data_IF_483950841233
#
_entry.id   IF_483950841233
#
_cell.length_a   1.000
_cell.length_b   1.000
_cell.length_c   1.000
_cell.angle_alpha   90.00
_cell.angle_beta   90.00
_cell.angle_gamma   90.00
#
_symmetry.space_group_name_H-M   'P 1'
#
loop_
_entity.id
_entity.type
_entity.pdbx_description
1 polymer ?
#
# COMPACT_ATOMS: atom_id res chain seq x y z
N UNK A 1 -11.27 9.37 -3.84
CA UNK A 1 -9.85 9.31 -4.18
C UNK A 1 -9.38 9.97 -3.46
N UNK A 2 -7.93 9.70 -2.91
CA UNK A 2 -6.92 9.65 -1.36
C UNK A 2 -5.88 10.82 -1.69
N UNK A 3 -5.68 10.78 -3.16
CA UNK A 3 -4.82 11.92 -3.52
C UNK A 3 -5.01 13.40 -4.41
N UNK A 4 -4.62 13.99 -5.05
CA UNK A 4 -4.82 14.69 -6.10
C UNK A 4 -4.13 13.77 -7.47
N UNK A 5 -4.44 14.17 -8.75
CA UNK A 5 -4.48 13.53 -9.86
C UNK A 5 -2.78 13.18 -10.03
N UNK A 6 -1.84 14.35 -9.61
CA UNK A 6 -0.69 14.06 -9.60
C UNK A 6 0.38 14.58 -8.31
N UNK A 7 -0.36 14.09 -7.73
CA UNK A 7 0.26 15.06 -6.52
C UNK A 7 0.36 13.33 -5.44
N UNK A 8 1.51 13.54 -4.46
CA UNK A 8 1.41 12.50 -3.64
C UNK A 8 0.76 12.94 -2.35
N UNK A 9 0.30 14.40 -2.08
CA UNK A 9 -0.32 14.74 -1.28
C UNK A 9 -1.88 14.00 -0.59
N UNK A 10 -1.58 13.28 0.70
CA UNK A 10 -3.08 13.14 0.62
C UNK A 10 -4.37 14.09 0.78
N UNK A 11 -5.33 13.64 0.32
CA UNK A 11 -6.48 15.05 0.30
C UNK A 11 -7.49 14.82 1.84
N UNK A 12 -7.60 15.78 2.76
CA UNK A 12 -7.96 16.02 3.91
C UNK A 12 -9.19 15.16 4.18
N UNK A 13 -9.69 14.98 3.35
CA UNK A 13 -11.45 14.27 4.09
C UNK A 13 -11.12 12.91 3.48
N UNK A 14 -9.97 12.52 2.95
CA UNK A 14 -9.87 11.24 2.93
C UNK A 14 -8.86 10.47 4.07
N UNK A 15 -8.53 11.71 4.93
CA UNK A 15 -7.86 11.51 6.00
C UNK A 15 -8.27 9.97 7.36
N UNK A 16 -9.75 10.22 7.70
CA UNK A 16 -10.35 9.61 8.37
C UNK A 16 -10.59 8.08 7.38
N UNK A 17 -10.49 8.05 6.14
CA UNK A 17 -10.54 6.09 5.89
C UNK A 17 -9.18 5.98 6.56
N UNK A 18 -8.11 6.78 6.31
CA UNK A 18 -6.36 6.17 6.95
C UNK A 18 -6.44 5.91 7.86
N UNK A 19 -7.10 6.77 8.54
CA UNK A 19 -7.47 6.66 10.46
C UNK A 19 -7.80 5.32 10.54
N UNK A 20 -9.60 5.39 9.95
CA UNK A 20 -10.21 3.49 10.10
C UNK A 20 -9.26 2.48 9.99
N UNK A 21 -8.91 2.81 8.80
CA UNK A 21 -7.67 1.36 8.77
C UNK A 21 -6.42 1.32 9.22
N UNK A 22 -5.81 2.18 9.68
CA UNK A 22 -5.23 2.26 10.95
C UNK A 22 -5.54 1.86 12.12
N UNK A 23 -6.43 2.04 12.81
CA UNK A 23 -7.28 1.22 13.80
C UNK A 23 -7.81 0.18 13.73
N UNK A 24 -8.26 -0.18 12.62
CA UNK A 24 -8.00 -2.31 12.81
C UNK A 24 -6.21 -2.67 12.32
N UNK A 25 -5.79 -2.04 12.06
CA UNK A 25 -4.47 -2.84 11.53
C UNK A 25 -3.54 -2.70 12.82
N UNK A 26 -3.65 -1.86 14.03
CA UNK A 26 -3.33 -1.88 15.49
C UNK A 26 -4.28 -3.25 16.15
N UNK A 27 -5.44 -3.23 15.99
CA UNK A 27 -6.11 -4.14 16.55
C UNK A 27 -5.96 -5.50 16.13
N UNK A 28 -5.08 -5.84 15.31
CA UNK A 28 -4.93 -7.09 14.52
C UNK A 28 -3.22 -6.78 14.95
N UNK A 29 -2.25 -6.23 14.83
CA UNK A 29 -1.08 -6.25 14.76
C UNK A 29 -0.65 -7.46 15.42
N UNK A 30 -0.70 -8.13 16.42
CA UNK A 30 -0.53 -9.46 17.04
C UNK A 30 -0.37 -9.99 16.03
N UNK A 31 -1.28 -10.26 14.81
CA UNK A 31 -1.28 -11.41 13.30
C UNK A 31 -0.68 -10.78 12.71
N UNK A 32 -0.23 -9.62 12.20
CA UNK A 32 0.37 -9.36 11.33
C UNK A 32 2.18 -8.94 11.36
N UNK A 33 1.96 -10.25 10.04
CA UNK A 33 3.72 -10.14 9.94
C UNK A 33 3.88 -8.67 9.16
N UNK A 34 3.88 -8.79 7.67
CA UNK A 34 4.10 -7.62 6.84
C UNK A 34 3.19 -6.66 6.39
N UNK A 35 3.22 -5.88 6.06
CA UNK A 35 1.79 -4.31 5.83
C UNK A 35 3.12 -4.17 4.62
N UNK A 36 2.40 -4.62 3.24
CA UNK A 36 3.21 -3.63 1.73
C UNK A 36 2.41 -3.10 1.63
N UNK A 37 2.51 -1.75 1.19
CA UNK A 37 2.39 -0.22 0.08
C UNK A 37 2.02 -0.20 -0.80
N UNK A 38 1.29 -0.21 -1.86
CA UNK A 38 1.28 -0.68 -3.35
C UNK A 38 0.90 0.97 -3.63
N UNK A 39 1.54 1.70 -4.52
CA UNK A 39 1.07 3.05 -5.29
C UNK A 39 0.92 2.98 -6.98
N UNK A 40 -0.07 3.31 -7.01
CA UNK A 40 -0.56 3.23 -9.10
C UNK A 40 -0.75 4.60 -9.21
N UNK A 41 -0.76 4.79 -10.91
CA UNK A 41 -0.68 5.80 -11.55
C UNK A 41 -1.61 5.42 -12.73
N UNK A 42 -2.78 6.32 -12.68
CA UNK A 42 -3.18 6.09 -14.05
C UNK A 42 -2.32 6.36 -15.65
N UNK A 43 -2.75 5.91 -16.33
CA UNK A 43 -2.05 6.36 -18.03
C UNK A 43 -2.84 7.81 -18.39
N UNK A 44 -2.13 8.45 -18.94
CA UNK A 44 -3.17 9.96 -19.94
C UNK A 44 -2.80 9.87 -21.64
N UNK A 45 -2.21 8.52 -21.81
CA UNK A 45 -1.57 8.47 -23.40
C UNK A 45 -0.34 9.50 -23.57
N UNK A 46 -0.25 10.75 -22.99
CA UNK A 46 0.76 11.37 -23.36
C UNK A 46 2.02 10.91 -22.82
N UNK A 47 3.14 11.40 -23.51
CA UNK A 47 4.55 10.63 -22.92
C UNK A 47 4.89 11.64 -21.51
N UNK A 48 4.31 11.02 -20.70
CA UNK A 48 4.54 11.52 -19.00
C UNK A 48 6.23 10.77 -19.57
N UNK A 49 7.30 11.16 -18.77
CA UNK A 49 8.65 10.69 -18.07
C UNK A 49 8.41 9.68 -17.56
N UNK A 50 9.06 7.64 -18.26
CA UNK A 50 8.13 7.11 -17.65
C UNK A 50 9.04 6.71 -15.97
N UNK A 51 9.82 7.54 -15.44
CA UNK A 51 10.60 7.40 -14.31
C UNK A 51 9.42 8.83 -13.46
N UNK A 52 8.75 9.47 -14.06
CA UNK A 52 7.57 10.26 -13.12
C UNK A 52 6.65 9.47 -13.01
N UNK A 53 5.91 8.23 -13.64
CA UNK A 53 4.96 7.83 -12.85
C UNK A 53 5.68 6.49 -12.18
N UNK A 54 6.72 6.17 -11.70
CA UNK A 54 7.64 5.24 -11.05
C UNK A 54 7.52 6.21 -10.19
N UNK A 55 8.02 7.74 -9.98
CA UNK A 55 8.44 8.23 -8.62
C UNK A 55 7.28 8.74 -8.20
N UNK A 56 6.00 9.63 -9.04
CA UNK A 56 4.95 9.37 -8.22
C UNK A 56 3.96 8.36 -7.80
N UNK A 57 4.41 7.37 -7.80
CA UNK A 57 3.53 5.79 -7.35
C UNK A 57 3.83 5.25 -6.21
N UNK A 58 5.62 5.30 -6.10
CA UNK A 58 6.41 4.96 -5.25
C UNK A 58 6.20 6.12 -3.88
N UNK A 59 6.04 7.65 -4.18
CA UNK A 59 5.70 8.80 -3.10
C UNK A 59 4.27 8.50 -2.37
N UNK A 60 2.98 8.02 -3.63
CA UNK A 60 2.28 7.75 -2.69
C UNK A 60 2.30 6.77 -1.84
N UNK A 61 2.72 5.89 -1.96
CA UNK A 61 3.02 4.93 -1.29
C UNK A 61 3.68 5.28 0.44
N UNK A 62 4.49 6.09 -0.28
CA UNK A 62 5.57 6.48 1.13
C UNK A 62 4.64 7.17 1.90
N UNK A 63 3.66 8.47 1.17
CA UNK A 63 2.55 9.09 1.74
C UNK A 63 1.84 8.34 3.01
N UNK A 64 1.20 7.12 2.60
CA UNK A 64 0.28 5.89 3.38
C UNK A 64 1.60 6.16 4.61
N UNK A 65 2.58 5.08 4.13
CA UNK A 65 3.27 4.90 5.19
C UNK A 65 3.56 6.33 6.05
N UNK A 66 3.91 7.09 5.73
CA UNK A 66 4.17 8.01 7.13
C UNK A 66 2.69 8.42 7.73
N UNK A 67 1.90 8.40 7.10
CA UNK A 67 0.13 8.59 7.84
C UNK A 67 0.16 7.39 8.88
N UNK A 68 0.46 6.00 8.22
CA UNK A 68 0.40 5.27 8.97
C UNK A 68 1.59 5.35 10.82
N UNK A 69 2.38 5.11 10.37
CA UNK A 69 3.21 5.39 11.39
C UNK A 69 3.44 6.61 12.26
N UNK A 70 3.37 7.63 11.56
CA UNK A 70 3.51 8.90 12.42
C UNK A 70 1.89 9.01 13.03
N UNK A 71 0.67 8.96 12.71
CA UNK A 71 -0.24 9.00 12.78
C UNK A 71 -1.38 7.93 13.74
N UNK A 72 -1.23 6.67 13.21
CA UNK A 72 -1.87 5.70 14.15
C UNK A 72 -0.77 4.66 14.56
N UNK A 73 0.62 5.46 15.10
CA UNK A 73 1.78 4.33 15.77
C UNK A 73 2.12 2.81 15.23
N UNK A 74 1.99 2.72 13.94
CA UNK A 74 2.42 1.26 13.30
C UNK A 74 3.11 1.35 13.57
N UNK A 75 4.27 -0.03 13.76
CA UNK A 75 5.67 -0.25 13.67
C UNK A 75 5.83 -0.15 12.18
N UNK A 76 6.93 0.79 11.95
CA UNK A 76 7.65 0.83 10.82
C UNK A 76 8.39 -0.09 10.37
N UNK A 77 8.98 -1.27 10.93
CA UNK A 77 9.72 -2.33 11.02
C UNK A 77 8.79 -3.78 9.99
N UNK A 78 7.44 -3.39 10.47
CA UNK A 78 6.32 -4.27 9.77
C UNK A 78 6.35 -3.80 8.06
N UNK A 79 6.76 -2.39 7.46
CA UNK A 79 5.91 -2.14 6.46
C UNK A 79 7.01 -2.35 5.34
N UNK A 80 6.70 -2.66 3.87
CA UNK A 80 7.45 -2.39 3.04
C UNK A 80 6.76 -1.27 2.05
N UNK A 81 7.03 -0.69 1.25
CA UNK A 81 6.91 0.21 -0.16
C UNK A 81 6.88 -0.46 -1.53
N UNK A 82 6.37 -0.49 -2.02
CA UNK A 82 6.20 -0.92 -3.80
C UNK A 82 5.14 0.10 -4.89
N UNK A 83 6.52 0.68 -5.69
CA UNK A 83 5.48 1.93 -6.54
C UNK A 83 5.32 1.31 -7.55
N UNK A 84 4.24 0.88 -8.06
CA UNK A 84 3.51 0.13 -9.69
C UNK A 84 3.22 0.84 -10.95
N UNK A 85 3.78 2.49 -10.97
CA UNK A 85 2.89 3.24 -12.12
C UNK A 85 2.26 2.93 -12.64
N UNK A 86 2.21 3.24 -13.75
CA UNK A 86 1.02 2.94 -14.67
C UNK A 86 0.33 1.29 -15.21
N UNK A 87 1.82 0.62 -14.83
CA UNK A 87 1.63 -0.67 -15.98
C UNK A 87 0.92 -1.97 -14.66
N UNK A 88 0.17 -1.34 -14.42
CA UNK A 88 -0.81 -2.62 -13.12
C UNK A 88 -2.48 -1.37 -13.21
N UNK A 89 -2.73 -1.07 -14.38
CA UNK A 89 -4.46 -0.92 -14.49
C UNK A 89 -4.97 -1.78 -13.53
N UNK A 90 -6.58 -1.16 -12.95
CA UNK A 90 -7.75 -2.20 -12.96
C UNK A 90 -8.78 -2.17 -13.43
N UNK A 91 -8.59 -0.89 -14.31
CA UNK A 91 -9.73 -0.28 -15.20
C UNK A 91 -9.08 0.51 -16.12
N UNK A 92 -10.10 1.11 -17.76
CA UNK A 92 -9.86 1.95 -18.33
C UNK A 92 -9.11 2.73 -18.08
N UNK A 93 -7.99 3.57 -19.20
CA UNK A 93 -7.65 4.95 -18.88
C UNK A 93 -8.45 5.58 -19.53
N UNK A 94 -9.75 5.52 -20.31
CA UNK A 94 -10.18 6.13 -21.78
C UNK A 94 -10.99 7.48 -21.37
N UNK A 95 -11.50 7.64 -19.85
CA UNK A 95 -12.36 8.13 -19.21
C UNK A 95 -11.36 8.50 -17.70
N UNK A 96 -11.88 9.67 -16.75
CA UNK A 96 -11.42 10.40 -16.06
C UNK A 96 -12.10 9.78 -14.70
N UNK A 97 -13.10 8.94 -14.64
CA UNK A 97 -13.97 8.01 -13.48
C UNK A 97 -12.81 6.83 -14.03
N UNK A 98 -12.73 6.32 -14.88
CA UNK A 98 -11.79 5.21 -14.86
C UNK A 98 -10.39 5.00 -14.45
N UNK A 99 -9.46 6.46 -14.74
CA UNK A 99 -8.42 6.72 -14.21
C UNK A 99 -8.66 7.08 -12.76
N UNK A 100 -9.36 7.21 -12.48
CA UNK A 100 -9.33 7.65 -10.84
C UNK A 100 -9.11 6.07 -9.91
N UNK A 101 -9.99 5.08 -10.58
CA UNK A 101 -9.65 3.46 -9.98
C UNK A 101 -8.15 3.33 -10.25
N UNK A 102 -7.45 3.96 -10.92
CA UNK A 102 -5.92 3.07 -11.80
C UNK A 102 -5.27 4.18 -10.57
N UNK A 103 -5.67 5.40 -10.29
CA UNK A 103 -4.88 5.95 -9.22
C UNK A 103 -4.92 5.92 -7.88
N UNK A 104 -4.52 4.52 -7.43
CA UNK A 104 -5.10 4.05 -6.04
C UNK A 104 -3.66 3.68 -5.15
N UNK A 105 -4.06 3.09 -4.17
CA UNK A 105 -3.18 2.62 -3.14
C UNK A 105 -3.61 1.22 -2.67
N UNK A 106 -2.94 -0.02 -2.44
CA UNK A 106 -2.81 -1.24 -1.85
C UNK A 106 -2.17 -1.29 -0.73
N UNK A 107 -3.37 -1.93 -0.08
CA UNK A 107 -2.49 -2.74 1.46
C UNK A 107 -2.72 -3.82 1.14
N UNK A 108 -1.32 -4.35 1.21
CA UNK A 108 -1.22 -6.41 1.25
C UNK A 108 -0.91 -6.56 3.20
N UNK A 109 -1.48 -7.06 3.61
CA UNK A 109 -1.23 -7.59 4.78
C UNK A 109 -0.90 -9.45 4.92
N UNK A 110 0.44 -9.72 5.16
CA UNK A 110 1.33 -10.66 5.46
C UNK A 110 0.44 -11.38 6.94
N UNK A 111 0.02 -12.57 7.34
CA UNK A 111 -0.19 -12.85 9.11
C UNK A 111 1.30 -14.36 9.21
N UNK A 112 1.60 -13.97 10.09
CA UNK A 112 2.56 -15.17 10.99
C UNK A 112 1.79 -16.31 10.41
N UNK A 113 2.00 -17.10 10.38
CA UNK A 113 1.87 -18.68 10.20
C UNK A 113 2.55 -19.25 11.39
N UNK A 114 1.44 -19.79 12.04
CA UNK A 114 2.38 -21.15 13.17
C UNK A 114 3.34 -21.61 12.24
N UNK A 115 4.65 -21.57 11.96
CA UNK A 115 5.19 -22.99 11.80
C UNK A 115 5.40 -23.83 12.65
N UNK A 116 4.33 -25.08 12.47
CA UNK A 116 3.94 -26.25 13.12
C UNK A 116 6.11 -26.88 13.94
N UNK A 117 6.06 -27.09 14.98
CA UNK A 117 6.74 -27.60 15.64
C UNK A 117 8.07 -28.74 14.94
N UNK A 118 9.32 -28.85 15.29
CA UNK A 118 10.13 -29.45 15.00
C UNK A 118 9.58 -30.73 15.72
N UNK A 119 9.37 -32.01 14.89
CA UNK A 119 8.80 -33.18 14.99
C UNK A 119 9.85 -33.63 16.23
N UNK A 120 9.80 -34.24 17.29
CA UNK A 120 10.38 -34.82 18.25
C UNK A 120 9.97 -36.83 17.99
N UNK A 121 10.65 -37.37 16.79
CA UNK A 121 10.55 -38.61 16.71
C UNK A 121 11.88 -38.87 15.39
N UNK A 122 13.05 -39.41 15.40
CA UNK A 122 13.14 -40.40 16.87
C UNK A 122 15.17 -40.45 16.84
N UNK A 123 15.25 -40.05 17.73
CA UNK A 123 16.47 -40.90 18.09
C UNK A 123 16.24 -42.33 19.27
N UNK A 124 16.45 -43.27 18.19
CA UNK A 124 15.86 -44.25 19.40
C UNK A 124 16.76 -45.51 18.73
N UNK A 125 17.94 -45.37 19.65
CA UNK A 125 18.68 -46.64 19.84
C UNK A 125 20.08 -46.71 18.79
#
# INVERSE_FOLDING_TARGET
MLFYPDSPVIKSDNVQVLKFIGDILNEIDPLIQTIEIGGHTASTGEPTSSFFSWELSSDRAISVLKYLVRTCDLPESKMTVSGYSRYHPIASNDNEESRQLNRRVEIKITRVTSKTAPNPSGDSR
#
